data_IF_747502747959
#
_entry.id   IF_747502747959
#
_cell.length_a   1.000
_cell.length_b   1.000
_cell.length_c   1.000
_cell.angle_alpha   90.00
_cell.angle_beta   90.00
_cell.angle_gamma   90.00
#
_symmetry.space_group_name_H-M   'P 1'
#
loop_
_entity.id
_entity.type
_entity.pdbx_description
1 polymer ?
#
# COMPACT_ATOMS: atom_id res chain seq x y z
N UNK A 1 11.32 35.24 -28.92
CA UNK A 1 13.14 35.42 -28.21
C UNK A 1 13.53 34.12 -27.64
N UNK A 2 14.05 33.31 -28.58
CA UNK A 2 14.39 31.90 -28.05
C UNK A 2 15.53 31.87 -27.18
N UNK A 3 15.83 31.29 -26.14
CA UNK A 3 17.22 30.70 -25.47
C UNK A 3 16.93 29.08 -25.47
N UNK A 4 17.80 28.80 -25.64
CA UNK A 4 18.13 27.52 -25.68
C UNK A 4 19.30 27.61 -24.75
N UNK A 5 19.49 26.92 -23.78
CA UNK A 5 20.54 26.55 -22.82
C UNK A 5 21.17 25.12 -23.34
N UNK A 6 22.06 24.68 -23.66
CA UNK A 6 22.68 23.51 -23.53
C UNK A 6 23.26 23.39 -22.53
N UNK A 7 23.07 22.46 -21.54
CA UNK A 7 24.05 21.80 -20.34
C UNK A 7 24.67 20.59 -20.40
N UNK A 8 25.94 20.25 -21.05
CA UNK A 8 26.61 19.28 -21.11
C UNK A 8 26.75 18.40 -19.81
N UNK A 9 26.46 17.65 -19.58
CA UNK A 9 26.25 16.08 -18.64
C UNK A 9 27.77 15.08 -18.79
N UNK A 10 28.99 16.03 -17.75
CA UNK A 10 29.92 14.80 -17.33
C UNK A 10 29.53 13.70 -16.52
N UNK A 11 29.53 12.44 -17.07
CA UNK A 11 29.51 11.74 -16.20
C UNK A 11 30.19 11.01 -15.76
N UNK A 12 30.66 11.07 -14.22
CA UNK A 12 31.82 10.20 -13.89
C UNK A 12 31.48 9.19 -13.06
N UNK A 13 31.72 7.82 -13.36
CA UNK A 13 31.64 6.13 -12.56
C UNK A 13 32.78 6.19 -11.70
N UNK A 14 31.85 6.13 -10.86
CA UNK A 14 32.67 5.52 -9.29
C UNK A 14 32.32 3.91 -8.94
N UNK A 15 33.61 2.70 -10.02
CA UNK A 15 33.13 1.59 -9.41
C UNK A 15 33.55 1.25 -7.44
N UNK A 16 32.66 0.94 -6.78
CA UNK A 16 33.25 0.40 -5.28
C UNK A 16 32.76 -0.56 -5.12
N UNK A 17 33.86 -1.81 -5.69
CA UNK A 17 33.80 -3.25 -5.28
C UNK A 17 33.46 -3.26 -3.66
N UNK A 18 32.49 -3.78 -3.38
CA UNK A 18 32.11 -4.47 -2.22
C UNK A 18 32.47 -5.84 -2.26
N UNK A 19 33.27 -6.20 -1.75
CA UNK A 19 33.68 -7.57 -1.22
C UNK A 19 32.78 -8.57 -0.31
N UNK A 20 32.03 -9.41 -0.90
CA UNK A 20 31.11 -10.61 0.16
C UNK A 20 31.97 -11.01 1.10
N UNK A 21 31.42 -10.68 2.12
CA UNK A 21 32.30 -11.13 3.09
C UNK A 21 31.38 -12.57 3.73
N UNK A 22 32.11 -14.22 3.53
CA UNK A 22 31.59 -15.06 3.73
C UNK A 22 31.42 -15.29 5.38
N UNK A 23 30.46 -15.12 6.21
CA UNK A 23 30.25 -15.51 7.26
C UNK A 23 29.53 -16.62 7.61
N UNK A 24 30.19 -17.59 7.31
CA UNK A 24 29.28 -19.02 7.40
C UNK A 24 29.23 -19.26 9.16
N UNK A 25 27.93 -19.23 9.91
CA UNK A 25 27.80 -19.62 11.26
C UNK A 25 27.18 -21.00 10.84
N UNK A 26 28.73 -22.00 11.22
CA UNK A 26 28.31 -23.34 11.94
C UNK A 26 27.51 -23.28 12.96
N UNK A 27 26.19 -23.27 12.94
CA UNK A 27 24.97 -23.75 13.57
C UNK A 27 24.86 -25.26 13.63
N UNK A 28 25.33 -25.83 14.50
CA UNK A 28 24.59 -27.10 14.18
C UNK A 28 23.56 -27.43 15.71
N UNK A 29 22.64 -26.92 14.92
CA UNK A 29 21.79 -26.67 16.41
C UNK A 29 20.63 -27.95 16.06
N UNK A 30 20.91 -29.27 16.33
CA UNK A 30 20.06 -30.53 16.71
C UNK A 30 18.13 -29.65 16.45
N UNK A 31 17.75 -29.68 15.61
CA UNK A 31 16.27 -29.25 15.76
C UNK A 31 15.70 -30.41 15.78
N UNK A 32 15.42 -30.49 17.09
CA UNK A 32 14.35 -31.12 17.27
C UNK A 32 12.74 -31.01 17.07
N UNK A 33 12.42 -31.51 16.02
CA UNK A 33 11.33 -31.68 15.04
C UNK A 33 9.89 -31.14 15.77
N UNK A 34 10.12 -30.31 16.68
CA UNK A 34 8.47 -30.18 17.19
C UNK A 34 7.38 -29.81 15.97
N UNK A 35 6.52 -31.17 16.47
CA UNK A 35 5.06 -31.03 15.05
C UNK A 35 4.61 -30.07 15.31
N UNK A 36 4.76 -29.17 14.58
CA UNK A 36 3.77 -27.69 14.75
C UNK A 36 2.12 -28.26 14.75
N UNK A 37 1.62 -27.66 16.14
CA UNK A 37 0.60 -28.35 15.91
C UNK A 37 -0.12 -27.26 14.67
N UNK A 38 -0.74 -28.61 13.86
CA UNK A 38 -1.59 -28.44 13.22
C UNK A 38 -3.07 -27.74 13.88
N UNK A 39 -2.86 -26.07 14.10
CA UNK A 39 -3.94 -25.53 14.17
C UNK A 39 -4.80 -25.48 12.51
N UNK A 40 -5.58 -26.42 12.38
CA UNK A 40 -6.93 -26.02 12.19
C UNK A 40 -7.93 -25.66 12.80
N UNK A 41 -7.53 -24.42 13.35
CA UNK A 41 -8.46 -23.28 13.60
C UNK A 41 -8.70 -22.93 12.17
N UNK A 42 -9.83 -22.37 11.64
CA UNK A 42 -10.66 -21.30 11.10
C UNK A 42 -9.86 -20.52 11.61
N UNK A 43 -9.01 -19.53 11.25
CA UNK A 43 -8.44 -17.96 10.93
C UNK A 43 -9.50 -17.65 10.47
N UNK A 44 -10.51 -17.21 10.65
CA UNK A 44 -11.32 -16.02 9.89
C UNK A 44 -10.41 -14.93 10.00
N UNK A 45 -9.49 -15.26 8.89
CA UNK A 45 -8.72 -14.44 8.10
C UNK A 45 -9.74 -13.19 8.03
N UNK A 46 -9.79 -11.89 8.45
CA UNK A 46 -10.26 -10.61 8.06
C UNK A 46 -9.64 -10.19 6.88
N UNK A 47 -10.25 -11.08 6.01
CA UNK A 47 -10.55 -10.52 4.70
C UNK A 47 -10.94 -9.33 4.18
N UNK A 48 -11.10 -8.25 3.90
CA UNK A 48 -11.88 -7.38 3.19
C UNK A 48 -13.06 -8.11 2.23
N UNK A 49 -14.69 -7.82 1.78
CA UNK A 49 -15.08 -8.22 1.23
C UNK A 49 -14.76 -8.00 -0.14
N UNK A 50 -15.00 -8.85 -1.46
CA UNK A 50 -14.71 -8.86 -2.75
C UNK A 50 -15.13 -7.38 -3.60
N UNK A 51 -16.72 -7.21 -2.16
CA UNK A 51 -17.20 -5.73 -2.92
C UNK A 51 -16.27 -4.82 -2.32
N UNK A 52 -15.83 -4.71 -1.26
CA UNK A 52 -15.13 -3.10 -0.83
C UNK A 52 -13.47 -3.99 -1.68
N UNK A 53 -13.09 -4.66 -2.01
CA UNK A 53 -11.91 -4.41 -2.67
C UNK A 53 -12.30 -4.13 -4.22
N UNK A 54 -12.98 -4.60 -5.08
CA UNK A 54 -13.52 -4.01 -6.48
C UNK A 54 -13.99 -2.47 -6.16
N UNK A 55 -14.49 -2.13 -5.50
CA UNK A 55 -14.97 -0.76 -5.39
C UNK A 55 -13.63 -0.07 -5.12
N UNK A 56 -12.42 -0.26 -4.78
CA UNK A 56 -11.20 0.48 -3.90
C UNK A 56 -10.82 0.22 -4.97
N UNK A 57 -10.38 -0.43 -5.82
CA UNK A 57 -9.81 -0.58 -7.50
C UNK A 57 -10.48 0.32 -8.55
N UNK A 58 -11.75 0.37 -8.38
CA UNK A 58 -12.82 1.03 -9.24
C UNK A 58 -12.60 2.55 -9.11
N UNK A 59 -12.63 3.09 -7.82
CA UNK A 59 -12.15 4.42 -7.70
C UNK A 59 -10.70 5.01 -7.74
N UNK A 60 -9.54 4.65 -8.21
CA UNK A 60 -8.50 4.98 -8.45
C UNK A 60 -8.77 5.65 -9.85
N UNK A 61 -8.03 6.72 -9.82
CA UNK A 61 -8.42 7.90 -11.34
C UNK A 61 -9.62 8.37 -11.15
N UNK A 62 -10.51 8.46 -10.43
CA UNK A 62 -11.60 9.24 -10.02
C UNK A 62 -11.24 10.46 -9.04
N UNK A 63 -12.21 11.48 -9.31
CA UNK A 63 -11.72 12.96 -8.77
C UNK A 63 -12.36 12.10 -7.47
N UNK A 64 -11.78 13.22 -6.12
CA UNK A 64 -12.19 13.36 -4.93
C UNK A 64 -13.88 12.77 -4.43
N UNK A 65 -14.48 13.52 -5.13
CA UNK A 65 -15.97 14.00 -4.79
C UNK A 65 -16.31 12.47 -5.50
N UNK A 66 -16.31 12.00 -6.66
CA UNK A 66 -17.03 11.01 -7.63
C UNK A 66 -16.34 9.82 -6.51
N UNK A 67 -15.04 9.95 -6.08
CA UNK A 67 -15.05 8.40 -5.17
C UNK A 67 -15.65 8.44 -4.02
N UNK A 68 -16.06 9.67 -3.49
CA UNK A 68 -16.42 9.05 -2.32
C UNK A 68 -18.20 9.10 -1.96
N UNK A 69 -19.01 9.65 -3.73
CA UNK A 69 -20.05 9.34 -3.92
C UNK A 69 -20.35 7.62 -4.12
N UNK A 70 -19.13 7.18 -5.43
CA UNK A 70 -18.95 5.72 -5.37
C UNK A 70 -19.23 5.05 -4.31
N UNK A 71 -18.09 4.89 -3.49
CA UNK A 71 -18.63 4.51 -2.33
C UNK A 71 -19.55 4.22 -1.77
N UNK A 72 -20.31 5.58 -1.04
CA UNK A 72 -21.39 5.75 -0.19
C UNK A 72 -22.80 5.47 -1.27
N UNK A 73 -22.32 5.24 -2.24
CA UNK A 73 -23.56 4.30 -3.20
C UNK A 73 -23.45 3.27 -3.34
N UNK A 74 -23.16 2.53 -2.95
CA UNK A 74 -22.80 0.83 -3.03
C UNK A 74 -23.96 0.13 -1.82
N UNK A 75 -24.94 -0.11 -2.42
CA UNK A 75 -26.11 -0.60 -1.08
C UNK A 75 -25.85 -1.79 -0.79
N UNK A 76 -25.30 -2.68 -1.50
CA UNK A 76 -24.93 -3.80 -1.05
C UNK A 76 -24.22 -4.19 0.43
N UNK A 77 -23.05 -3.35 0.59
CA UNK A 77 -22.91 -3.22 1.73
C UNK A 77 -22.38 -1.96 2.28
N UNK A 78 -22.33 -1.35 3.53
CA UNK A 78 -22.27 -0.28 3.78
C UNK A 78 -21.03 0.10 4.06
N UNK A 79 -20.35 0.85 2.77
CA UNK A 79 -19.04 0.85 2.70
C UNK A 79 -18.59 2.32 3.04
N UNK A 80 -17.52 2.95 3.92
CA UNK A 80 -16.74 4.37 4.48
C UNK A 80 -16.15 4.51 3.60
N UNK A 81 -15.43 5.80 3.48
CA UNK A 81 -14.61 6.56 2.88
C UNK A 81 -13.83 6.84 3.73
N UNK A 82 -12.36 7.48 3.61
CA UNK A 82 -11.43 8.24 4.71
C UNK A 82 -10.74 8.79 3.93
N UNK A 83 -10.12 10.19 4.03
CA UNK A 83 -8.97 10.51 3.56
C UNK A 83 -7.84 11.05 4.43
N UNK A 84 -6.65 9.76 3.66
CA UNK A 84 -5.77 9.78 4.72
C UNK A 84 -4.17 10.25 4.08
N UNK A 85 -4.66 10.87 2.61
CA UNK A 85 -3.26 11.97 2.24
C UNK A 85 -4.11 13.00 0.76
N UNK A 86 -3.40 13.98 0.80
CA UNK A 86 -3.74 14.73 0.19
C UNK A 86 -2.52 15.54 0.12
N UNK A 87 -2.21 15.78 -1.68
CA UNK A 87 -1.37 16.14 -1.98
C UNK A 87 -0.15 15.35 -1.00
N UNK A 88 0.73 16.56 -0.35
CA UNK A 88 1.58 16.66 0.34
C UNK A 88 1.43 16.46 1.74
N UNK A 89 -0.06 16.49 1.95
CA UNK A 89 -0.38 16.74 3.55
C UNK A 89 -0.93 14.99 3.92
N UNK A 90 -0.27 14.48 4.89
CA UNK A 90 -1.25 13.50 5.69
C UNK A 90 -1.60 13.33 7.23
N UNK A 91 -3.44 13.01 6.83
CA UNK A 91 -3.89 13.10 7.65
C UNK A 91 -3.06 12.03 8.78
N UNK A 92 -3.45 12.22 10.21
CA UNK A 92 -3.48 11.28 11.35
C UNK A 92 -4.49 10.17 10.78
N UNK A 93 -4.08 9.07 11.39
CA UNK A 93 -5.08 7.45 11.28
C UNK A 93 -4.86 6.72 12.28
N UNK A 94 -6.02 6.67 12.84
CA UNK A 94 -6.27 5.68 14.20
C UNK A 94 -5.55 4.41 13.50
N UNK A 95 -5.48 3.48 14.90
CA UNK A 95 -4.91 2.29 14.83
C UNK A 95 -5.91 1.31 14.49
N UNK A 96 -7.69 2.24 14.85
CA UNK A 96 -8.58 1.11 14.33
C UNK A 96 -8.68 0.42 12.77
N UNK A 97 -8.27 -0.89 12.74
CA UNK A 97 -8.61 -1.92 11.80
C UNK A 97 -10.02 -1.82 10.96
N UNK A 98 -10.76 -1.61 9.71
CA UNK A 98 -11.79 -1.81 9.57
C UNK A 98 -12.25 -2.27 8.32
N UNK A 99 -12.83 -3.41 7.99
CA UNK A 99 -12.77 -3.87 6.39
C UNK A 99 -13.72 -3.21 5.53
N UNK A 100 -14.80 -2.59 6.26
CA UNK A 100 -16.06 -1.36 5.99
C UNK A 100 -15.23 -0.33 4.93
N UNK A 101 -13.82 0.29 5.43
CA UNK A 101 -13.80 1.20 5.34
C UNK A 101 -12.52 1.51 4.59
N UNK A 102 -12.85 2.27 2.78
CA UNK A 102 -11.46 2.75 2.17
C UNK A 102 -11.00 4.02 2.56
N UNK A 103 -9.31 3.81 2.63
CA UNK A 103 -8.83 4.62 2.70
C UNK A 103 -7.62 5.16 1.10
N UNK A 104 -8.72 6.68 1.10
CA UNK A 104 -8.20 7.30 -0.43
C UNK A 104 -6.68 7.90 -0.41
N UNK A 105 -5.81 7.78 -1.04
CA UNK A 105 -4.38 8.77 -1.27
C UNK A 105 -5.12 10.28 -2.26
N UNK A 106 -4.90 11.02 -2.77
CA UNK A 106 -5.05 12.08 -3.44
C UNK A 106 -4.20 13.26 -3.77
N UNK A 107 -3.99 12.93 -5.05
CA UNK A 107 -2.70 13.56 -5.71
C UNK A 107 -3.63 15.00 -6.59
N UNK A 108 -3.81 16.28 -6.65
CA UNK A 108 -4.08 16.93 -7.62
C UNK A 108 -5.92 16.94 -7.57
N UNK A 109 -6.31 16.65 -6.95
CA UNK A 109 -7.74 16.07 -6.70
C UNK A 109 -8.13 14.75 -7.21
N UNK A 110 -7.50 14.17 -7.43
CA UNK A 110 -7.71 12.92 -7.90
C UNK A 110 -7.13 11.58 -7.02
N UNK A 111 -7.84 10.50 -7.04
CA UNK A 111 -7.45 9.40 -6.51
C UNK A 111 -6.31 8.26 -7.19
N UNK A 112 -5.28 8.60 -6.27
CA UNK A 112 -4.51 7.65 -6.87
C UNK A 112 -3.71 6.55 -6.02
N UNK A 113 -3.96 5.93 -5.04
CA UNK A 113 -4.69 5.29 -4.12
C UNK A 113 -5.26 4.80 -3.27
N UNK A 114 -5.21 3.64 -3.00
CA UNK A 114 -6.44 2.64 -1.91
C UNK A 114 -6.05 1.83 -1.00
N UNK A 115 -6.40 1.81 0.25
CA UNK A 115 -6.16 0.86 1.63
C UNK A 115 -7.25 0.15 1.86
N UNK A 116 -7.27 -1.10 2.32
CA UNK A 116 -8.86 -1.16 3.09
C UNK A 116 -8.14 -0.78 4.42
N UNK A 117 -9.22 -0.66 5.14
CA UNK A 117 -8.17 -1.11 7.08
C UNK A 117 -8.65 0.44 7.79
#
# INVERSE_FOLDING_TARGET
>A
MKSMILGVLTATLALTACSPQSSTPEAAVSATAIPAPESSGSEMELAPSDTAQAVADEVIGMSETQAIETIAGISSEPLTSRIIRRDEESFMITMDYRLDRINLQIDDGIVTSTTIG
#
